data_IF_061573634686
#
_entry.id   IF_061573634686
#
_cell.length_a   1.000
_cell.length_b   1.000
_cell.length_c   1.000
_cell.angle_alpha   90.00
_cell.angle_beta   90.00
_cell.angle_gamma   90.00
#
_symmetry.space_group_name_H-M   'P 1'
#
loop_
_entity.id
_entity.type
_entity.pdbx_description
1 polymer ?
#
# COMPACT_ATOMS: atom_id res chain seq x y z
N UNK A 1 -11.45 -48.24 22.04
CA UNK A 1 -11.83 -47.56 20.47
C UNK A 1 -11.16 -46.02 20.30
N UNK A 2 -10.70 -45.89 19.28
CA UNK A 2 -9.86 -44.80 18.95
C UNK A 2 -10.05 -42.86 19.12
N UNK A 3 -9.40 -42.43 18.74
CA UNK A 3 -9.71 -40.72 19.04
C UNK A 3 -10.27 -40.02 17.67
N UNK A 4 -11.44 -39.38 17.74
CA UNK A 4 -11.23 -38.62 16.68
C UNK A 4 -10.86 -37.33 16.45
N UNK A 5 -9.49 -37.57 15.29
CA UNK A 5 -8.59 -37.06 14.41
C UNK A 5 -9.22 -35.05 14.84
N UNK A 6 -8.05 -34.95 14.82
CA UNK A 6 -7.59 -33.36 14.25
C UNK A 6 -7.38 -33.10 12.77
N UNK A 7 -8.21 -32.18 12.51
CA UNK A 7 -8.10 -31.31 11.12
C UNK A 7 -8.52 -29.92 11.76
N UNK A 8 -7.75 -29.05 12.32
CA UNK A 8 -7.64 -27.52 12.14
C UNK A 8 -6.57 -27.61 10.67
N UNK A 9 -8.24 -27.21 10.22
CA UNK A 9 -7.31 -27.14 8.42
C UNK A 9 -6.69 -25.97 8.54
N UNK A 10 -5.08 -26.26 8.21
CA UNK A 10 -4.26 -25.70 7.71
C UNK A 10 -4.80 -24.03 7.15
N UNK A 11 -4.62 -23.06 7.90
CA UNK A 11 -4.92 -21.89 7.40
C UNK A 11 -3.45 -21.73 7.13
N UNK A 12 -3.54 -21.71 5.21
CA UNK A 12 -2.02 -21.17 4.72
C UNK A 12 -1.63 -19.74 4.94
N UNK A 13 -0.13 -19.86 5.39
CA UNK A 13 0.34 -18.56 6.15
C UNK A 13 0.08 -17.54 4.76
N UNK A 14 0.08 -17.38 3.52
CA UNK A 14 0.89 -16.63 2.48
C UNK A 14 -0.98 -15.02 2.71
N UNK A 15 -1.87 -15.54 3.00
CA UNK A 15 -2.94 -14.33 3.04
C UNK A 15 -2.50 -13.40 4.23
N UNK A 16 -1.88 -13.75 5.24
CA UNK A 16 -1.54 -13.05 5.98
C UNK A 16 -0.72 -11.94 5.95
N UNK A 17 0.23 -12.82 5.42
CA UNK A 17 1.51 -11.89 4.76
C UNK A 17 1.19 -10.07 4.10
N UNK A 18 0.39 -11.13 3.27
CA UNK A 18 0.00 -9.82 1.84
C UNK A 18 -0.84 -8.67 2.57
N UNK A 19 -1.41 -9.23 3.63
CA UNK A 19 -2.49 -8.28 4.19
C UNK A 19 -1.43 -7.70 4.89
N UNK A 20 -1.13 -8.28 5.52
CA UNK A 20 0.64 -6.97 6.89
C UNK A 20 0.78 -6.09 5.82
N UNK A 21 1.32 -7.04 4.56
CA UNK A 21 2.28 -5.63 3.27
C UNK A 21 1.72 -4.57 3.01
N UNK A 22 0.23 -4.93 2.61
CA UNK A 22 -0.44 -3.75 2.19
C UNK A 22 -1.06 -3.14 3.38
N UNK A 23 -0.95 -2.83 4.46
CA UNK A 23 -1.00 -2.39 5.54
C UNK A 23 -0.20 -1.54 5.43
N UNK A 24 1.07 -1.97 5.95
CA UNK A 24 2.49 -1.40 6.05
C UNK A 24 2.61 -0.52 4.69
N UNK A 25 1.96 -0.53 3.62
CA UNK A 25 1.88 0.13 2.42
C UNK A 25 1.06 1.27 2.58
N UNK A 26 -0.08 1.14 2.88
CA UNK A 26 -0.83 1.81 3.29
C UNK A 26 -0.71 2.76 4.31
N UNK A 27 0.31 2.69 5.29
CA UNK A 27 0.22 3.45 6.15
C UNK A 27 1.99 4.38 5.79
N UNK A 28 2.46 3.83 4.68
CA UNK A 28 3.76 4.35 4.41
C UNK A 28 2.75 5.46 3.11
N UNK A 29 2.18 5.60 2.68
CA UNK A 29 1.31 6.66 2.00
C UNK A 29 0.85 7.50 2.91
N UNK A 30 0.16 6.96 3.75
CA UNK A 30 -0.17 7.69 4.58
C UNK A 30 0.53 8.95 5.24
N UNK A 31 1.70 7.95 5.69
CA UNK A 31 2.74 8.97 6.30
C UNK A 31 3.40 10.45 5.17
N UNK A 32 3.59 9.24 4.12
CA UNK A 32 4.21 10.38 3.01
C UNK A 32 3.26 11.83 2.84
N UNK A 33 2.03 11.40 2.54
CA UNK A 33 0.76 12.57 2.16
C UNK A 33 0.81 13.23 3.84
N UNK A 34 0.85 13.37 4.96
CA UNK A 34 0.88 13.61 6.27
C UNK A 34 2.60 14.59 5.95
N UNK A 35 3.51 14.50 5.09
CA UNK A 35 4.31 15.56 4.77
C UNK A 35 4.04 16.60 4.08
N UNK A 36 3.22 16.54 3.17
CA UNK A 36 2.65 17.01 2.23
C UNK A 36 2.29 18.45 2.91
N UNK A 37 3.39 19.32 2.59
CA UNK A 37 2.53 21.00 3.36
C UNK A 37 1.31 21.46 2.59
N UNK A 38 1.14 21.51 1.54
CA UNK A 38 -0.01 22.39 0.71
C UNK A 38 -1.13 21.09 1.26
N UNK A 39 -1.48 20.05 1.13
CA UNK A 39 -2.44 19.74 1.78
C UNK A 39 -2.47 19.41 3.17
N UNK A 40 -1.74 19.91 3.89
CA UNK A 40 -1.65 19.74 5.04
C UNK A 40 -2.70 20.61 5.55
N UNK A 41 -2.15 21.90 4.97
CA UNK A 41 -2.98 23.58 4.68
C UNK A 41 -4.37 23.25 4.32
N UNK A 42 -4.73 22.57 3.63
CA UNK A 42 -6.11 22.53 3.13
C UNK A 42 -6.96 21.33 3.94
N UNK A 43 -6.37 20.39 5.09
CA UNK A 43 -6.66 20.03 5.68
C UNK A 43 -7.40 20.81 7.08
N UNK A 44 -6.09 21.66 7.07
CA UNK A 44 -6.42 22.23 8.57
C UNK A 44 -6.56 23.03 8.71
N UNK A 45 -7.43 23.90 7.25
CA UNK A 45 -8.19 25.42 7.11
C UNK A 45 -9.78 24.47 6.76
N UNK A 46 -10.16 23.19 6.54
CA UNK A 46 -10.76 22.90 6.18
C UNK A 46 -11.46 22.80 4.65
N UNK A 47 -10.84 23.68 3.87
CA UNK A 47 -10.67 23.86 2.54
C UNK A 47 -11.75 22.90 1.54
N UNK A 48 -11.58 21.60 1.95
CA UNK A 48 -12.81 20.61 1.60
C UNK A 48 -13.96 19.89 2.54
N UNK A 49 -14.03 20.93 3.66
CA UNK A 49 -15.38 20.84 4.36
C UNK A 49 -14.88 20.11 5.93
N UNK A 50 -15.65 20.01 6.79
CA UNK A 50 -15.39 19.44 7.85
C UNK A 50 -15.12 18.09 7.81
N UNK A 51 -14.91 17.63 6.95
CA UNK A 51 -14.68 15.97 6.63
C UNK A 51 -13.25 15.96 6.25
N UNK A 52 -12.59 17.00 6.18
CA UNK A 52 -11.20 17.24 5.21
C UNK A 52 -10.52 15.24 5.68
N UNK A 53 -10.21 15.42 6.83
CA UNK A 53 -9.67 13.92 7.82
C UNK A 53 -10.47 13.19 6.97
N UNK A 54 -11.41 12.27 6.62
CA UNK A 54 -12.09 11.33 6.12
C UNK A 54 -11.71 11.13 4.55
N UNK A 55 -11.65 12.45 4.12
CA UNK A 55 -10.96 12.70 2.60
C UNK A 55 -9.34 12.52 2.84
N UNK A 56 -9.04 12.26 3.29
CA UNK A 56 -7.33 12.27 3.01
C UNK A 56 -7.39 10.59 3.96
N UNK A 57 -8.05 10.25 4.42
CA UNK A 57 -8.21 8.53 4.62
C UNK A 57 -8.17 7.97 3.49
N UNK A 58 -9.60 8.57 2.67
CA UNK A 58 -10.22 7.92 1.33
C UNK A 58 -8.97 8.01 0.14
N UNK A 59 -8.60 9.42 0.16
CA UNK A 59 -7.42 9.40 -0.59
C UNK A 59 -6.63 8.75 -0.83
N UNK A 60 -5.77 8.52 0.68
CA UNK A 60 -4.61 7.45 0.95
C UNK A 60 -5.05 5.87 0.55
N UNK A 61 -6.36 5.51 0.95
CA UNK A 61 -6.95 4.53 -0.04
C UNK A 61 -7.46 3.90 -1.27
N UNK A 62 -7.49 5.06 -2.16
CA UNK A 62 -7.32 5.38 -3.46
C UNK A 62 -6.00 4.95 -4.53
N UNK A 63 -5.00 5.82 -3.84
CA UNK A 63 -3.55 5.90 -3.88
C UNK A 63 -3.40 4.19 -3.78
N UNK A 64 -3.32 3.75 -2.74
CA UNK A 64 -3.20 2.37 -2.21
C UNK A 64 -4.03 1.14 -3.88
N UNK A 65 -4.98 1.58 -3.97
CA UNK A 65 -6.12 0.86 -4.93
C UNK A 65 -5.93 0.87 -6.12
N UNK A 66 -5.06 2.48 -6.64
CA UNK A 66 -4.71 2.33 -8.30
C UNK A 66 -3.22 1.30 -8.17
N UNK A 67 -2.20 1.40 -7.08
CA UNK A 67 -1.29 0.62 -7.32
C UNK A 67 -1.05 -0.64 -6.72
N UNK A 68 -2.88 -1.04 -6.52
CA UNK A 68 -3.21 -2.69 -6.70
C UNK A 68 -4.05 -2.87 -7.87
N UNK A 69 -4.26 -1.98 -8.91
CA UNK A 69 -4.61 -2.15 -10.03
C UNK A 69 -3.54 -3.14 -10.61
N UNK A 70 -4.15 -4.09 -11.99
CA UNK A 70 -3.56 -4.86 -12.86
C UNK A 70 -3.47 -4.26 -14.15
N UNK A 71 -2.60 -2.78 -13.80
CA UNK A 71 -2.30 -2.13 -15.01
C UNK A 71 -0.82 -2.35 -15.00
N UNK A 72 -0.55 -2.86 -16.50
CA UNK A 72 0.46 -3.23 -17.42
C UNK A 72 2.00 -2.80 -17.24
N UNK A 73 2.05 -0.99 -16.82
CA UNK A 73 2.20 -0.49 -16.61
C UNK A 73 1.77 0.87 -15.62
N UNK A 74 2.18 1.47 -14.42
CA UNK A 74 1.85 2.77 -13.48
C UNK A 74 2.98 3.68 -14.51
N UNK A 75 1.78 4.66 -14.99
CA UNK A 75 2.99 5.64 -15.15
C UNK A 75 2.61 6.85 -14.20
N UNK A 76 3.74 7.60 -14.35
CA UNK A 76 3.54 8.87 -13.06
C UNK A 76 3.01 9.69 -13.10
N UNK A 77 2.23 10.08 -14.58
CA UNK A 77 1.90 11.34 -15.18
C UNK A 77 0.17 10.89 -15.03
N UNK A 78 -0.51 9.65 -14.53
CA UNK A 78 -1.50 8.94 -13.98
C UNK A 78 -1.77 9.42 -12.48
N UNK A 79 -0.81 9.39 -11.44
CA UNK A 79 -0.24 9.31 -10.17
C UNK A 79 -0.88 11.04 -9.92
N UNK A 80 -0.15 11.68 -10.57
CA UNK A 80 0.09 13.23 -10.68
C UNK A 80 -1.47 13.69 -10.78
N UNK A 81 -1.74 13.03 -11.81
CA UNK A 81 -3.25 13.48 -12.40
C UNK A 81 -4.06 13.36 -11.39
N UNK A 82 -4.29 12.40 -10.50
CA UNK A 82 -5.28 11.72 -9.59
C UNK A 82 -4.92 12.44 -8.22
N UNK A 83 -3.84 13.25 -7.72
CA UNK A 83 -3.23 13.55 -6.71
C UNK A 83 -3.97 15.19 -7.03
N UNK A 84 -3.39 15.27 -8.27
CA UNK A 84 -4.09 17.18 -8.38
C UNK A 84 -5.33 17.61 -8.61
N UNK A 85 -6.42 16.22 -9.48
CA UNK A 85 -7.76 16.02 -9.05
C UNK A 85 -8.27 16.06 -7.57
N UNK A 86 -7.65 15.17 -6.97
CA UNK A 86 -8.08 14.99 -5.42
C UNK A 86 -8.02 16.52 -5.08
N UNK A 87 -6.65 17.42 -4.91
CA UNK A 87 -6.29 18.47 -4.46
C UNK A 87 -7.52 19.32 -5.19
N UNK A 88 -8.19 19.22 -5.94
CA UNK A 88 -8.71 20.20 -7.07
C UNK A 88 -10.32 20.14 -6.39
N UNK A 89 -10.74 18.78 -6.44
CA UNK A 89 -12.18 18.59 -6.30
C UNK A 89 -12.62 17.76 -4.95
N UNK A 90 -11.92 17.53 -4.12
CA UNK A 90 -12.06 17.15 -2.68
C UNK A 90 -11.60 17.76 -1.39
N UNK A 91 -10.37 18.96 -1.95
CA UNK A 91 -9.87 19.19 -1.37
C UNK A 91 -10.24 20.92 -1.38
N UNK A 92 -10.25 21.33 -2.28
CA UNK A 92 -10.76 22.91 -2.94
C UNK A 92 -9.99 23.60 -2.96
N UNK A 93 -8.22 23.01 -3.48
CA UNK A 93 -6.89 23.45 -3.33
C UNK A 93 -6.66 23.31 -4.93
N UNK A 94 -5.92 24.32 -5.34
CA UNK A 94 -4.77 24.20 -6.29
C UNK A 94 -3.04 24.43 -6.09
N UNK A 95 -2.57 23.53 -6.09
CA UNK A 95 -1.00 23.22 -5.73
C UNK A 95 -0.35 23.39 -7.22
N UNK A 96 0.49 24.74 -7.51
CA UNK A 96 1.52 24.83 -8.89
C UNK A 96 3.00 25.03 -8.43
N UNK A 97 3.40 24.23 -7.12
CA UNK A 97 4.38 24.97 -6.54
C UNK A 97 5.12 23.51 -7.13
N UNK A 98 4.99 22.62 -7.58
CA UNK A 98 6.07 21.68 -8.10
C UNK A 98 6.08 20.18 -7.29
N UNK A 99 5.20 20.42 -6.26
CA UNK A 99 5.11 19.33 -5.08
C UNK A 99 4.36 17.87 -5.37
N UNK A 100 3.33 18.38 -5.99
CA UNK A 100 2.35 16.95 -7.19
C UNK A 100 3.41 16.20 -7.66
N UNK A 101 4.08 16.62 -8.32
CA UNK A 101 5.01 15.78 -9.15
C UNK A 101 5.97 15.02 -7.96
N UNK A 102 6.76 15.79 -6.70
CA UNK A 102 7.98 15.24 -5.89
C UNK A 102 7.89 14.38 -5.18
N UNK A 103 5.68 14.32 -4.79
CA UNK A 103 5.16 13.35 -3.79
C UNK A 103 4.38 12.15 -4.63
N UNK A 104 4.75 13.01 -6.33
CA UNK A 104 4.19 11.20 -7.02
C UNK A 104 5.20 10.51 -7.26
N UNK A 105 6.61 10.76 -7.49
CA UNK A 105 8.12 10.51 -7.68
C UNK A 105 8.17 9.60 -6.72
N UNK A 106 7.65 10.23 -5.23
CA UNK A 106 8.18 9.52 -3.80
C UNK A 106 7.50 8.49 -3.68
N UNK A 107 5.85 8.42 -3.96
CA UNK A 107 4.94 7.49 -4.09
C UNK A 107 5.49 6.25 -5.00
N UNK A 108 6.13 6.42 -6.35
CA UNK A 108 6.41 5.32 -7.38
C UNK A 108 7.91 4.55 -6.67
N UNK A 109 8.87 5.56 -6.00
CA UNK A 109 10.04 4.70 -5.23
C UNK A 109 9.47 3.35 -3.89
N UNK A 110 8.65 4.36 -3.79
CA UNK A 110 7.86 3.26 -2.18
C UNK A 110 7.60 2.32 -2.96
N UNK A 111 6.45 2.53 -3.51
CA UNK A 111 5.89 1.41 -4.43
C UNK A 111 7.09 0.40 -5.01
N UNK A 112 7.76 0.84 -5.92
CA UNK A 112 8.93 -0.22 -5.94
C UNK A 112 9.76 -0.86 -5.40
N UNK A 113 10.03 0.07 -3.81
CA UNK A 113 10.71 -1.01 -2.99
C UNK A 113 10.04 -1.90 -1.98
N UNK A 114 8.40 -1.23 -1.91
CA UNK A 114 7.40 -2.56 -1.15
C UNK A 114 7.25 -3.76 -2.55
N UNK A 115 7.37 -4.08 -3.43
CA UNK A 115 7.77 -4.51 -4.72
C UNK A 115 8.59 -5.54 -4.21
N UNK A 116 10.04 -5.21 -4.08
CA UNK A 116 11.13 -5.97 -4.17
C UNK A 116 10.96 -6.18 -2.89
N UNK A 117 10.67 -5.71 -1.76
CA UNK A 117 10.39 -5.95 -0.27
C UNK A 117 9.76 -7.23 -0.18
N UNK A 118 8.62 -7.52 -0.68
CA UNK A 118 7.43 -8.19 -0.72
C UNK A 118 7.90 -9.81 -1.32
N UNK A 119 8.49 -9.73 -2.55
CA UNK A 119 9.31 -10.68 -3.05
C UNK A 119 10.60 -11.27 -2.84
N UNK A 120 11.51 -10.65 -2.25
CA UNK A 120 12.62 -11.38 -1.26
C UNK A 120 11.49 -11.82 0.25
N UNK A 121 10.80 -11.48 0.72
CA UNK A 121 9.84 -12.30 1.79
C UNK A 121 9.39 -13.54 1.50
N UNK A 122 8.97 -13.33 0.19
CA UNK A 122 8.30 -14.86 -0.55
C UNK A 122 9.39 -15.57 -0.78
N UNK A 123 10.15 -15.41 -1.64
CA UNK A 123 11.49 -16.30 -1.88
C UNK A 123 12.21 -16.99 -0.45
N UNK A 124 12.11 -15.84 0.53
CA UNK A 124 12.98 -16.74 2.26
C UNK A 124 11.91 -17.50 2.47
N UNK A 125 10.70 -17.80 1.89
CA UNK A 125 9.60 -18.42 2.58
C UNK A 125 9.41 -20.10 1.85
N UNK A 126 9.54 -19.88 0.48
CA UNK A 126 9.41 -20.50 -0.71
C UNK A 126 10.56 -22.05 -0.26
N UNK A 127 12.14 -20.78 -0.02
CA UNK A 127 13.22 -22.05 0.31
C UNK A 127 13.66 -22.87 1.65
N UNK A 128 12.60 -22.00 2.76
CA UNK A 128 12.50 -22.59 4.10
C UNK A 128 11.24 -24.25 4.15
N UNK A 129 10.35 -23.79 3.27
CA UNK A 129 9.58 -24.61 3.04
C UNK A 129 10.21 -26.14 2.14
N UNK A 130 11.28 -25.83 1.25
CA UNK A 130 11.59 -26.85 0.49
C UNK A 130 12.85 -27.38 1.30
N UNK A 131 13.16 -26.91 2.17
CA UNK A 131 14.39 -27.31 3.51
C UNK A 131 13.84 -28.23 4.25
N UNK A 132 12.56 -27.87 4.88
CA UNK A 132 11.52 -28.55 5.54
C UNK A 132 11.19 -29.48 5.11
N UNK A 133 10.97 -30.26 3.73
CA UNK A 133 10.61 -30.79 2.97
C UNK A 133 11.78 -32.54 2.40
N UNK A 134 12.93 -31.93 2.98
CA UNK A 134 13.94 -32.60 2.45
C UNK A 134 14.36 -33.56 4.22
N UNK A 135 14.29 -32.70 4.95
CA UNK A 135 14.36 -33.58 6.23
C UNK A 135 13.66 -34.75 6.76
N UNK A 136 12.61 -35.43 5.75
CA UNK A 136 11.69 -36.51 6.21
C UNK A 136 11.90 -37.91 5.15
N UNK A 137 13.05 -37.87 4.57
CA UNK A 137 13.06 -39.12 3.40
C UNK A 137 14.41 -39.67 4.38
N UNK A 138 14.91 -39.85 5.47
CA UNK A 138 15.78 -40.19 5.61
C UNK A 138 15.15 -41.02 7.48
N UNK A 139 14.64 -42.05 7.14
CA UNK A 139 14.05 -43.18 7.81
C UNK A 139 13.57 -44.59 7.55
#
# INVERSE_FOLDING_TARGET
MEPFNTSSVSRTPSYSLKAKATSVFREGISMHLSGWNGLQMAIQNKWGGSDSLKKFDQLTSDILSWFSQSKEQLHIEDLENLLHESLLLTFNTDIEDGSIEEVAEQLMIMHEEFLQGSHALMNKRVIEIKNLGRTSSSS
#
